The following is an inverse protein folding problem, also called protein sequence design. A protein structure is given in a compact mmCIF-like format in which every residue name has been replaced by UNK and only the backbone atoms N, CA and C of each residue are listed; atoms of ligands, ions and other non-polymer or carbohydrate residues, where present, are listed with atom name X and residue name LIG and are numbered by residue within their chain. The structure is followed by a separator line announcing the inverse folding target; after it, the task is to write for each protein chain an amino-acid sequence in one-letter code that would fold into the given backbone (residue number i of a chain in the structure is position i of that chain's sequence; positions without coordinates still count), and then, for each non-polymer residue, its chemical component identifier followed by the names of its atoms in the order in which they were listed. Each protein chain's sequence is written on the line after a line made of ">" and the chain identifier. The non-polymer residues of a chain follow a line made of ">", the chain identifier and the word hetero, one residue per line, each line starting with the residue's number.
data_IF_744479185965
#
_entry.id   IF_744479185965
#
_cell.length_a   1.000
_cell.length_b   1.000
_cell.length_c   1.000
_cell.angle_alpha   90.00
_cell.angle_beta   90.00
_cell.angle_gamma   90.00
#
_symmetry.space_group_name_H-M   'P 1'
#
loop_
_entity.id
_entity.type
_entity.pdbx_description
1 polymer ?
#
# COMPACT_ATOMS: atom_id res chain seq x y z
N UNK A 1 -3.44 -19.19 -1.13
CA UNK A 1 -3.40 -20.43 -2.03
C UNK A 1 -3.17 -19.73 -3.41
N UNK A 2 -1.67 -19.90 -3.43
CA UNK A 2 -1.02 -19.65 -5.01
C UNK A 2 0.80 -20.00 -4.61
N UNK A 3 1.12 -20.76 -4.56
CA UNK A 3 2.36 -21.25 -4.43
C UNK A 3 3.00 -21.46 -6.37
N UNK A 4 3.59 -20.48 -6.77
CA UNK A 4 3.79 -20.96 -7.80
C UNK A 4 5.63 -21.68 -6.98
N UNK A 5 5.44 -23.18 -7.98
CA UNK A 5 6.29 -23.91 -8.35
C UNK A 5 7.63 -23.42 -8.68
N UNK A 6 8.36 -23.20 -8.49
CA UNK A 6 9.98 -23.28 -8.89
C UNK A 6 10.33 -24.32 -9.47
N UNK A 7 10.45 -24.48 -10.69
CA UNK A 7 11.22 -26.07 -11.30
C UNK A 7 12.69 -25.67 -10.97
N UNK A 8 13.09 -25.90 -9.84
CA UNK A 8 14.76 -26.17 -10.14
C UNK A 8 15.35 -26.83 -11.11
N UNK A 9 15.60 -26.43 -12.30
CA UNK A 9 16.27 -27.16 -13.11
C UNK A 9 17.79 -26.69 -13.47
N UNK A 10 18.91 -27.81 -12.50
CA UNK A 10 20.42 -27.55 -11.88
C UNK A 10 21.53 -26.79 -13.36
N UNK A 11 21.40 -26.67 -14.54
CA UNK A 11 21.99 -25.84 -15.52
C UNK A 11 21.91 -24.87 -15.97
N UNK A 12 21.50 -23.97 -15.52
CA UNK A 12 20.84 -22.69 -15.95
C UNK A 12 22.24 -21.75 -15.69
N UNK A 13 22.75 -20.56 -16.63
CA UNK A 13 23.67 -20.25 -15.66
C UNK A 13 22.79 -18.64 -15.39
N UNK A 14 23.33 -18.42 -14.84
CA UNK A 14 23.00 -16.87 -13.88
C UNK A 14 22.60 -16.04 -14.43
N UNK A 15 21.07 -16.08 -14.54
CA UNK A 15 20.24 -14.72 -14.84
C UNK A 15 20.43 -13.51 -14.91
N UNK A 16 20.80 -12.52 -15.76
CA UNK A 16 20.80 -11.35 -16.06
C UNK A 16 19.57 -10.67 -15.14
N UNK A 17 19.77 -9.98 -13.58
CA UNK A 17 18.59 -10.16 -12.89
C UNK A 17 17.83 -9.42 -13.31
N UNK A 18 17.05 -9.47 -14.69
CA UNK A 18 15.89 -8.71 -14.77
C UNK A 18 14.54 -9.90 -15.73
N UNK A 19 13.84 -10.08 -14.85
CA UNK A 19 12.64 -11.05 -15.27
C UNK A 19 11.66 -10.18 -14.98
N UNK A 20 10.81 -9.39 -15.44
CA UNK A 20 9.55 -8.86 -15.58
C UNK A 20 7.96 -9.89 -15.32
N UNK A 21 8.46 -9.46 -13.65
CA UNK A 21 7.44 -10.69 -13.24
C UNK A 21 5.98 -10.59 -13.27
N UNK A 22 5.66 -8.88 -13.40
CA UNK A 22 4.25 -8.32 -13.31
C UNK A 22 4.05 -7.07 -14.34
N UNK A 23 3.57 -6.71 -15.43
CA UNK A 23 3.28 -5.45 -16.23
C UNK A 23 2.05 -5.21 -15.48
N UNK A 24 1.25 -5.33 -15.23
CA UNK A 24 -0.13 -4.90 -15.00
C UNK A 24 -0.37 -4.27 -13.14
N UNK A 25 0.21 -4.43 -12.51
CA UNK A 25 0.04 -4.32 -11.06
C UNK A 25 0.11 -2.47 -10.82
N UNK A 26 -1.22 -2.73 -10.17
CA UNK A 26 -1.49 -1.07 -9.78
C UNK A 26 -0.65 -0.90 -8.97
N UNK A 27 -0.03 0.24 -9.19
CA UNK A 27 0.68 1.06 -7.80
C UNK A 27 -0.16 1.63 -6.89
N UNK A 28 -1.11 2.39 -7.64
CA UNK A 28 -2.37 2.82 -6.73
C UNK A 28 -3.36 2.34 -5.96
N UNK A 29 -3.00 2.40 -4.75
CA UNK A 29 -4.46 1.62 -4.37
C UNK A 29 -5.72 2.83 -3.79
N UNK A 30 -7.11 2.45 -3.88
CA UNK A 30 -7.86 3.54 -3.16
C UNK A 30 -8.11 3.11 -1.65
N UNK A 31 -7.84 4.19 -1.23
CA UNK A 31 -7.94 4.28 0.84
C UNK A 31 -9.45 4.64 1.12
N UNK A 32 -9.59 5.49 0.32
CA UNK A 32 -11.60 6.13 0.60
C UNK A 32 -11.68 6.41 -0.61
N UNK A 33 -12.64 7.60 -0.67
CA UNK A 33 -13.49 7.56 -2.02
C UNK A 33 -12.54 8.87 -2.97
N UNK A 34 -11.96 9.67 -1.68
CA UNK A 34 -11.44 10.86 -2.68
C UNK A 34 -9.82 10.71 -1.94
N UNK A 35 -9.16 9.56 -1.42
CA UNK A 35 -8.02 9.50 -1.00
C UNK A 35 -7.15 8.42 -1.61
N UNK A 36 -6.00 8.15 -2.28
CA UNK A 36 -5.49 7.02 -3.04
C UNK A 36 -4.13 6.77 -1.97
N UNK A 37 -3.27 5.97 -2.05
CA UNK A 37 -2.07 6.06 -1.82
C UNK A 37 -0.92 5.54 -3.13
N UNK A 38 0.16 5.65 -3.51
CA UNK A 38 0.71 5.19 -3.79
C UNK A 38 1.95 4.00 -3.29
N UNK A 39 1.89 3.05 -3.90
CA UNK A 39 2.53 1.86 -3.32
C UNK A 39 4.09 1.38 -3.82
N UNK A 40 5.13 0.99 -2.63
CA UNK A 40 6.39 0.75 -3.23
C UNK A 40 7.04 -0.21 -2.36
N UNK A 41 8.01 -0.94 -2.54
CA UNK A 41 8.39 -1.88 -1.82
C UNK A 41 7.95 -3.25 -2.28
N UNK A 42 7.84 -4.36 -1.37
CA UNK A 42 7.28 -5.60 -1.61
C UNK A 42 6.03 -5.38 -1.88
N UNK A 43 5.18 -5.79 -3.00
CA UNK A 43 4.21 -5.85 -3.03
C UNK A 43 3.23 -6.63 -2.45
N UNK A 44 3.83 -7.36 -1.91
CA UNK A 44 2.39 -8.18 -1.08
C UNK A 44 2.52 -6.99 0.57
N UNK A 45 3.91 -6.94 1.00
CA UNK A 45 3.77 -5.97 1.86
C UNK A 45 2.74 -4.64 1.87
N UNK A 46 3.12 -4.05 0.79
CA UNK A 46 2.54 -2.77 0.35
C UNK A 46 0.73 -2.89 0.12
N UNK A 47 0.61 -3.96 -0.65
CA UNK A 47 -0.81 -4.24 -0.57
C UNK A 47 -1.50 -4.56 0.82
N UNK A 48 -0.95 -5.25 1.68
CA UNK A 48 -1.16 -5.59 2.89
C UNK A 48 -1.57 -4.08 4.00
N UNK A 49 -0.72 -3.70 3.93
CA UNK A 49 -0.69 -2.38 4.43
C UNK A 49 -1.97 -1.07 3.71
N UNK A 50 -1.97 -1.17 2.54
CA UNK A 50 -2.61 -0.48 1.93
C UNK A 50 -4.79 -0.90 2.59
N UNK A 51 -4.67 -1.86 2.63
CA UNK A 51 -5.68 -2.18 2.66
C UNK A 51 -6.07 -2.55 4.79
N UNK A 52 -5.31 -2.42 5.40
CA UNK A 52 -4.69 -2.60 6.51
C UNK A 52 -5.67 -1.06 7.03
N UNK A 53 -4.83 0.07 6.15
CA UNK A 53 -5.07 1.23 6.41
C UNK A 53 -6.87 1.65 5.94
N UNK A 54 -7.04 1.28 4.86
CA UNK A 54 -8.36 1.31 4.16
C UNK A 54 -9.24 0.82 5.09
N UNK A 55 -9.70 -0.03 5.93
CA UNK A 55 -10.61 -0.86 7.06
C UNK A 55 -10.01 0.16 8.30
N UNK A 56 -8.95 0.95 8.70
CA UNK A 56 -8.81 1.77 9.82
C UNK A 56 -9.35 2.89 9.65
N UNK A 57 -9.28 3.84 8.17
CA UNK A 57 -10.36 5.24 7.27
C UNK A 57 -11.24 4.78 7.88
N UNK A 58 -12.06 3.31 7.20
CA UNK A 58 -13.48 3.30 6.87
C UNK A 58 -14.15 3.06 8.54
N UNK A 59 -13.18 2.46 9.59
CA UNK A 59 -13.98 2.44 10.92
C UNK A 59 -13.67 4.16 11.49
N UNK A 60 -12.98 4.81 11.19
CA UNK A 60 -12.69 6.24 11.96
C UNK A 60 -13.62 7.06 11.01
N UNK A 61 -14.17 6.64 9.73
CA UNK A 61 -14.85 7.74 9.53
C UNK A 61 -16.40 7.30 9.51
N UNK A 62 -16.91 5.87 10.31
CA UNK A 62 -18.42 5.92 10.98
C UNK A 62 -17.93 6.06 12.20
N UNK A 63 -17.25 6.33 13.27
CA UNK A 63 -16.99 6.61 14.33
C UNK A 63 -17.22 7.90 14.35
N UNK A 64 -16.95 8.50 13.42
CA UNK A 64 -16.85 10.59 13.38
C UNK A 64 -17.98 10.68 12.42
N UNK A 65 -18.57 9.86 12.22
CA UNK A 65 -20.03 10.10 11.26
C UNK A 65 -19.48 11.06 9.95
N UNK A 66 -18.19 11.46 9.85
CA UNK A 66 -17.61 12.41 8.66
C UNK A 66 -16.63 11.87 7.78
N UNK A 67 -16.60 11.96 6.37
CA UNK A 67 -15.77 11.53 5.46
C UNK A 67 -13.98 11.89 6.11
N UNK A 68 -13.07 10.65 6.53
CA UNK A 68 -12.42 11.13 6.96
C UNK A 68 -10.90 12.20 6.41
N UNK A 69 -9.88 13.03 6.49
CA UNK A 69 -9.10 13.20 6.38
C UNK A 69 -8.34 13.29 5.77
N UNK A 70 -7.27 13.33 4.57
CA UNK A 70 -6.16 13.03 4.58
C UNK A 70 -5.15 13.28 5.46
N UNK A 71 -5.16 14.33 6.08
CA UNK A 71 -3.70 14.22 7.48
C UNK A 71 -4.39 12.54 8.20
N UNK A 72 -5.40 12.43 8.72
CA UNK A 72 -5.80 11.51 9.64
C UNK A 72 -5.17 10.10 8.45
N UNK A 73 -5.10 10.24 7.06
CA UNK A 73 -4.98 9.04 6.51
C UNK A 73 -3.40 8.44 6.47
N UNK A 74 -2.85 9.71 6.14
CA UNK A 74 -1.12 9.99 5.92
C UNK A 74 -0.53 9.16 7.47
N UNK A 75 -1.29 10.26 8.75
CA UNK A 75 -0.88 9.68 10.12
C UNK A 75 -1.50 7.91 10.67
N UNK A 76 -2.07 7.43 9.90
CA UNK A 76 -2.18 6.42 10.05
C UNK A 76 -1.41 5.31 9.28
N UNK A 77 -1.06 5.80 8.27
CA UNK A 77 0.11 5.28 7.49
C UNK A 77 1.38 5.37 7.68
N UNK A 78 1.49 6.19 8.41
CA UNK A 78 2.68 7.11 8.92
C UNK A 78 2.92 5.92 10.05
N UNK A 79 2.22 5.68 11.14
CA UNK A 79 2.16 5.07 12.23
C UNK A 79 1.97 3.41 12.17
N UNK A 80 1.64 3.13 10.94
CA UNK A 80 1.71 1.27 10.68
C UNK A 80 3.11 1.27 10.51
N UNK A 81 3.53 2.18 9.53
CA UNK A 81 5.15 2.17 8.56
C UNK A 81 6.39 2.13 9.75
N UNK A 82 5.63 3.22 10.94
CA UNK A 82 6.95 3.32 12.09
C UNK A 82 6.51 2.01 12.85
N UNK A 83 5.58 1.15 13.17
CA UNK A 83 5.52 0.51 13.60
C UNK A 83 5.87 -1.06 13.36
N UNK A 84 5.80 -1.11 12.07
CA UNK A 84 6.19 -2.62 11.01
C UNK A 84 7.36 -2.23 10.72
N UNK A 85 8.30 -1.03 11.01
CA UNK A 85 9.63 -0.45 10.42
C UNK A 85 10.83 -1.75 10.08
N UNK A 86 10.96 -2.37 10.67
CA UNK A 86 11.85 -4.08 10.65
C UNK A 86 11.43 -4.73 9.85
N UNK A 87 10.05 -5.14 10.09
CA UNK A 87 9.74 -6.46 9.07
C UNK A 87 8.79 -5.87 7.95
N UNK A 88 8.12 -4.70 7.82
CA UNK A 88 7.78 -4.53 6.27
C UNK A 88 8.70 -3.51 5.76
N UNK A 89 9.21 -3.70 4.20
CA UNK A 89 9.51 -3.52 3.24
C UNK A 89 8.61 -2.35 2.38
N UNK A 90 7.91 -1.86 2.82
CA UNK A 90 6.43 -0.75 2.37
C UNK A 90 6.64 0.02 2.89
N UNK A 91 6.54 0.92 1.26
CA UNK A 91 6.50 2.84 1.57
C UNK A 91 5.35 3.36 0.22
N UNK A 92 4.53 4.22 1.27
CA UNK A 92 3.12 4.69 0.90
C UNK A 92 2.94 6.15 0.90
N UNK A 93 3.13 6.95 0.04
CA UNK A 93 2.58 7.85 -0.42
C UNK A 93 1.21 8.10 -0.69
N UNK A 94 0.24 9.05 0.54
CA UNK A 94 -0.91 9.30 0.41
C UNK A 94 -1.31 10.53 0.07
N UNK A 95 -2.44 10.81 -1.17
CA UNK A 95 -2.88 11.82 -1.63
C UNK A 95 -4.52 12.08 -1.94
N UNK A 96 -4.84 13.19 -1.60
CA UNK A 96 -6.12 12.70 -1.66
C UNK A 96 -6.66 14.39 -1.43
N UNK A 97 -7.88 14.60 -1.33
CA UNK A 97 -8.83 15.41 -1.30
C UNK A 97 -9.85 16.13 -0.07
N UNK A 98 -9.95 16.64 0.97
CA UNK A 98 -10.96 17.00 1.76
C UNK A 98 -11.36 18.32 2.17
N UNK A 99 -12.42 18.47 2.62
CA UNK A 99 -13.42 19.86 2.39
C UNK A 99 -12.15 21.16 3.37
N UNK A 100 -11.59 20.64 4.33
CA UNK A 100 -11.04 21.25 5.49
C UNK A 100 -9.88 22.43 4.77
N UNK A 101 -9.01 21.32 4.04
CA UNK A 101 -7.63 21.96 3.12
C UNK A 101 -7.52 21.64 2.08
N UNK A 102 -8.28 21.23 1.17
CA UNK A 102 -8.28 20.82 -0.01
C UNK A 102 -7.32 19.96 -0.26
N UNK A 103 -6.84 19.74 -1.86
CA UNK A 103 -6.11 18.33 -2.11
C UNK A 103 -4.86 18.78 -1.04
N UNK A 104 -4.15 17.70 -0.88
CA UNK A 104 -3.21 17.15 0.27
C UNK A 104 -2.35 16.23 -0.65
N UNK A 105 -1.16 16.02 -0.20
CA UNK A 105 -0.09 14.90 -0.38
C UNK A 105 0.78 14.90 0.82
#
# INVERSE_FOLDING_TARGET
>A
MLLQLSVSNPSMPPPHSESIVNRVMNKLSPLHDKIYCALSGSAADAQAMADMVSYQLQLHSIEMGEAPRVCSAATMVRNISYKHKEELSAHLIVAGWDRRKGGQV
#
